data_IF_281141020474
#
_entry.id   IF_281141020474
#
_cell.length_a   1.000
_cell.length_b   1.000
_cell.length_c   1.000
_cell.angle_alpha   90.00
_cell.angle_beta   90.00
_cell.angle_gamma   90.00
#
_symmetry.space_group_name_H-M   'P 1'
#
loop_
_entity.id
_entity.type
_entity.pdbx_description
1 polymer ?
#
# COMPACT_ATOMS: atom_id res chain seq x y z
N UNK A 1 6.15 -17.66 -20.30
CA UNK A 1 4.59 -17.26 -19.74
C UNK A 1 3.61 -17.03 -21.09
N UNK A 2 3.11 -17.16 -21.66
CA UNK A 2 2.19 -17.01 -22.37
C UNK A 2 0.96 -15.86 -21.55
N UNK A 3 0.23 -14.64 -21.99
CA UNK A 3 -0.71 -13.91 -21.52
C UNK A 3 -1.75 -14.60 -21.04
N UNK A 4 -2.50 -15.82 -21.65
CA UNK A 4 -3.36 -16.61 -21.08
C UNK A 4 -2.88 -17.42 -19.29
N UNK A 5 -1.84 -17.87 -19.37
CA UNK A 5 -1.15 -18.22 -18.61
C UNK A 5 -1.21 -17.53 -17.15
N UNK A 6 -0.34 -16.34 -17.53
CA UNK A 6 -0.34 -15.64 -16.45
C UNK A 6 -1.53 -14.83 -15.70
N UNK A 7 -2.92 -15.05 -16.45
CA UNK A 7 -4.39 -14.65 -16.11
C UNK A 7 -4.44 -15.56 -15.43
N UNK A 8 -4.46 -17.53 -16.16
CA UNK A 8 -5.29 -18.25 -14.99
C UNK A 8 -3.88 -18.48 -13.87
N UNK A 9 -3.04 -18.45 -13.62
CA UNK A 9 -2.32 -18.54 -12.56
C UNK A 9 -2.75 -17.31 -11.63
N UNK A 10 -3.24 -16.40 -12.05
CA UNK A 10 -3.37 -15.28 -11.05
C UNK A 10 -4.88 -15.07 -10.41
N UNK A 11 -5.80 -15.78 -11.54
CA UNK A 11 -7.19 -16.53 -10.71
C UNK A 11 -7.23 -17.48 -9.79
N UNK A 12 -6.29 -18.34 -9.95
CA UNK A 12 -5.95 -19.27 -9.01
C UNK A 12 -5.63 -18.79 -7.39
N UNK A 13 -4.76 -18.04 -7.28
CA UNK A 13 -3.81 -17.57 -6.24
C UNK A 13 -4.98 -16.29 -5.82
N UNK A 14 -5.80 -15.69 -6.57
CA UNK A 14 -7.07 -15.05 -6.42
C UNK A 14 -8.19 -15.77 -5.86
N UNK A 15 -8.27 -16.85 -6.40
CA UNK A 15 -9.61 -17.72 -5.80
C UNK A 15 -8.79 -18.44 -4.33
N UNK A 16 -7.62 -18.64 -3.92
CA UNK A 16 -7.12 -19.66 -2.99
C UNK A 16 -7.21 -18.14 -1.75
N UNK A 17 -7.09 -16.84 -2.29
CA UNK A 17 -6.49 -15.65 -1.36
C UNK A 17 -7.99 -15.39 -1.01
N UNK A 18 -8.97 -15.65 -1.56
CA UNK A 18 -10.55 -15.04 -1.24
C UNK A 18 -11.41 -16.50 -0.27
N UNK A 19 -10.50 -17.48 -0.68
CA UNK A 19 -11.07 -18.78 0.47
C UNK A 19 -10.43 -18.37 1.92
N UNK A 20 -9.20 -18.23 1.63
CA UNK A 20 -8.92 -17.87 3.42
C UNK A 20 -9.19 -16.59 3.65
N UNK A 21 -10.24 -15.47 3.82
CA UNK A 21 -10.43 -14.19 4.05
C UNK A 21 -11.65 -14.74 5.15
N UNK A 22 -11.65 -14.33 6.15
CA UNK A 22 -12.67 -14.49 7.02
C UNK A 22 -14.25 -14.11 6.51
N UNK A 23 -14.26 -12.89 6.39
CA UNK A 23 -15.57 -12.66 5.73
C UNK A 23 -15.51 -12.12 4.32
N UNK A 24 -15.76 -12.98 2.92
CA UNK A 24 -15.69 -12.70 1.57
C UNK A 24 -16.91 -12.09 1.19
N UNK A 25 -16.28 -10.59 0.42
CA UNK A 25 -17.74 -9.92 0.22
C UNK A 25 -18.72 -10.98 -0.81
N UNK A 26 -19.94 -9.64 -1.33
CA UNK A 26 -20.89 -11.01 -2.14
C UNK A 26 -20.54 -11.23 -3.24
N UNK A 27 -19.63 -10.33 -4.03
CA UNK A 27 -18.60 -10.74 -5.50
C UNK A 27 -17.95 -12.11 -5.05
N UNK A 28 -17.29 -11.86 -4.31
CA UNK A 28 -16.48 -12.74 -3.87
C UNK A 28 -16.99 -14.30 -3.43
N UNK A 29 -17.90 -14.45 -2.82
CA UNK A 29 -18.50 -15.63 -2.50
C UNK A 29 -19.69 -16.52 -3.92
N UNK A 30 -19.79 -15.18 -4.48
CA UNK A 30 -20.43 -15.55 -5.75
C UNK A 30 -18.98 -15.97 -6.97
N UNK A 31 -18.17 -15.36 -6.92
CA UNK A 31 -17.03 -15.82 -7.63
C UNK A 31 -16.41 -17.56 -7.24
N UNK A 32 -16.56 -17.72 -5.76
CA UNK A 32 -16.13 -19.08 -5.22
C UNK A 32 -17.12 -20.39 -5.76
N UNK A 33 -18.38 -20.01 -5.81
CA UNK A 33 -20.15 -20.64 -5.78
C UNK A 33 -19.41 -21.05 -7.58
N UNK A 34 -19.62 -19.97 -8.25
CA UNK A 34 -18.98 -19.89 -9.56
C UNK A 34 -17.83 -20.98 -10.06
N UNK A 35 -16.84 -20.64 -8.80
CA UNK A 35 -15.47 -21.69 -9.30
C UNK A 35 -15.68 -23.02 -9.18
N UNK A 36 -16.29 -23.36 -7.79
CA UNK A 36 -16.58 -24.59 -7.15
C UNK A 36 -17.85 -25.65 -8.46
N UNK A 37 -18.41 -24.47 -8.89
CA UNK A 37 -19.39 -25.54 -10.07
C UNK A 37 -18.94 -26.40 -10.58
N UNK A 38 -19.39 -28.10 -11.26
CA UNK A 38 -18.73 -28.89 -11.70
C UNK A 38 -19.29 -28.53 -13.05
N UNK A 39 -20.48 -28.09 -13.45
CA UNK A 39 -21.19 -28.18 -14.70
C UNK A 39 -20.96 -26.57 -14.94
N UNK A 40 -20.58 -25.37 -15.71
CA UNK A 40 -20.79 -24.41 -15.50
C UNK A 40 -21.36 -24.10 -17.17
N UNK A 41 -22.50 -23.53 -17.04
CA UNK A 41 -23.61 -22.84 -18.22
C UNK A 41 -22.33 -22.35 -19.00
N UNK A 42 -22.12 -21.72 -20.29
CA UNK A 42 -21.93 -20.34 -20.60
C UNK A 42 -22.06 -19.16 -20.50
N UNK A 43 -23.18 -19.03 -19.65
CA UNK A 43 -23.60 -17.73 -18.93
C UNK A 43 -22.21 -17.56 -17.97
N UNK A 44 -22.45 -19.19 -17.13
CA UNK A 44 -21.60 -18.96 -15.79
C UNK A 44 -20.18 -18.61 -16.08
N UNK A 45 -19.33 -19.35 -16.99
CA UNK A 45 -18.46 -18.38 -17.93
C UNK A 45 -17.47 -17.35 -18.15
N UNK A 46 -19.50 -16.53 -18.57
CA UNK A 46 -19.29 -15.06 -18.30
C UNK A 46 -19.30 -14.32 -17.70
N UNK A 47 -20.15 -14.66 -16.69
CA UNK A 47 -20.36 -14.25 -15.37
C UNK A 47 -18.65 -14.28 -14.30
N UNK A 48 -18.44 -15.79 -14.26
CA UNK A 48 -17.17 -15.90 -13.96
C UNK A 48 -15.73 -14.76 -14.67
N UNK A 49 -15.88 -14.52 -15.69
CA UNK A 49 -14.65 -14.08 -16.48
C UNK A 49 -14.87 -12.36 -16.19
N UNK A 50 -16.74 -11.71 -15.51
CA UNK A 50 -16.91 -11.01 -15.52
C UNK A 50 -16.23 -9.94 -13.74
N UNK A 51 -16.48 -11.18 -13.14
CA UNK A 51 -16.26 -11.30 -11.71
C UNK A 51 -14.89 -11.06 -11.83
N UNK A 52 -13.75 -11.41 -12.40
CA UNK A 52 -12.49 -11.85 -12.60
C UNK A 52 -11.70 -10.41 -12.55
N UNK A 53 -12.59 -9.77 -13.88
CA UNK A 53 -11.98 -8.20 -14.49
C UNK A 53 -12.37 -7.17 -13.62
N UNK A 54 -13.32 -7.20 -12.74
CA UNK A 54 -14.04 -6.33 -11.64
C UNK A 54 -12.90 -6.27 -9.97
N UNK A 55 -12.47 -7.70 -9.61
CA UNK A 55 -11.81 -7.99 -8.87
C UNK A 55 -10.30 -7.48 -9.18
N UNK A 56 -9.88 -8.05 -10.54
CA UNK A 56 -8.49 -7.29 -11.34
C UNK A 56 -8.47 -5.62 -11.06
N UNK A 57 -9.67 -4.82 -11.48
CA UNK A 57 -10.01 -3.80 -11.49
C UNK A 57 -9.64 -2.98 -9.60
N UNK A 58 -10.35 -3.60 -8.72
CA UNK A 58 -9.85 -3.47 -7.53
C UNK A 58 -9.09 -3.42 -6.62
N UNK A 59 -8.24 -4.42 -7.45
CA UNK A 59 -6.63 -4.51 -6.92
C UNK A 59 -5.86 -3.15 -7.34
N UNK A 60 -6.34 -3.26 -8.83
CA UNK A 60 -4.97 -2.24 -9.47
C UNK A 60 -5.28 -0.25 -8.77
N UNK A 61 -6.97 -0.18 -8.03
CA UNK A 61 -7.19 0.59 -8.00
C UNK A 61 -6.53 0.90 -6.36
N UNK A 62 -6.46 -0.19 -5.56
CA UNK A 62 -6.02 -0.38 -4.29
C UNK A 62 -4.28 -0.20 -4.45
N UNK A 63 -3.76 -0.48 -5.49
CA UNK A 63 -1.98 -0.36 -5.18
C UNK A 63 -2.05 0.87 -5.81
N UNK A 64 -2.91 1.54 -7.05
CA UNK A 64 -2.66 2.78 -6.83
C UNK A 64 -2.75 4.12 -5.78
N UNK A 65 -3.54 3.83 -4.77
CA UNK A 65 -4.26 4.54 -3.73
C UNK A 65 -2.82 4.38 -2.86
N UNK A 66 -2.22 3.16 -2.54
CA UNK A 66 -1.25 2.80 -1.79
C UNK A 66 -0.21 3.58 -2.29
N UNK A 67 0.13 3.40 -3.53
CA UNK A 67 1.08 4.31 -4.14
C UNK A 67 1.54 5.83 -4.03
N UNK A 68 -0.11 6.90 -4.34
CA UNK A 68 -0.18 7.94 -3.79
C UNK A 68 -0.23 8.03 -2.27
N UNK A 69 -0.46 7.61 -1.59
CA UNK A 69 -0.90 7.46 0.14
C UNK A 69 0.81 7.46 0.38
N UNK A 70 1.70 6.64 -0.09
CA UNK A 70 3.18 6.72 0.07
C UNK A 70 4.10 7.74 -0.49
N UNK A 71 3.23 8.49 -1.01
CA UNK A 71 4.50 9.44 -1.76
C UNK A 71 3.70 10.87 -0.99
N UNK A 72 2.47 10.88 -0.73
CA UNK A 72 2.37 11.80 0.29
C UNK A 72 2.65 11.56 2.18
N UNK A 73 2.88 10.47 2.29
CA UNK A 73 3.34 9.89 3.38
C UNK A 73 5.22 10.84 3.50
N UNK A 74 5.77 10.11 1.70
CA UNK A 74 7.48 10.26 1.67
C UNK A 74 7.59 11.90 1.73
N UNK A 75 6.59 12.98 1.24
CA UNK A 75 6.92 14.32 1.07
C UNK A 75 6.64 14.74 2.52
N UNK A 76 5.43 14.66 3.58
CA UNK A 76 5.26 14.76 5.04
C UNK A 76 6.50 14.17 6.03
N UNK A 77 7.37 13.61 5.95
CA UNK A 77 8.33 12.65 6.03
C UNK A 77 9.70 13.63 5.54
N UNK A 78 9.36 13.98 4.82
CA UNK A 78 11.08 15.38 4.29
C UNK A 78 10.71 16.55 4.91
N UNK A 79 9.17 17.04 4.91
CA UNK A 79 9.41 18.43 5.57
C UNK A 79 9.29 18.28 6.94
N UNK A 80 9.36 17.13 8.11
CA UNK A 80 8.85 17.25 9.24
C UNK A 80 10.80 16.79 9.75
N UNK A 81 11.78 16.53 8.40
CA UNK A 81 13.17 16.55 8.46
C UNK A 81 13.91 17.55 8.51
N UNK A 82 12.90 18.22 7.33
CA UNK A 82 13.69 19.80 7.06
C UNK A 82 13.34 20.89 8.50
N UNK A 83 12.08 20.38 9.06
CA UNK A 83 11.76 21.54 10.62
C UNK A 83 12.75 20.93 11.56
N UNK A 84 13.36 19.77 11.60
CA UNK A 84 14.25 19.52 12.73
C UNK A 84 15.53 19.91 12.53
N UNK A 85 15.79 19.78 11.62
CA UNK A 85 17.36 20.00 10.21
C UNK A 85 17.49 22.07 10.90
N UNK A 86 16.14 22.45 10.50
CA UNK A 86 16.08 23.93 10.77
C UNK A 86 16.22 23.96 12.12
N UNK A 87 15.38 23.78 13.22
CA UNK A 87 15.58 23.72 14.52
C UNK A 87 16.94 23.29 15.19
N UNK A 88 17.96 22.46 15.05
CA UNK A 88 19.16 21.88 15.55
C UNK A 88 19.84 23.13 14.92
N UNK A 89 20.03 23.40 13.58
CA UNK A 89 20.90 24.47 13.05
C UNK A 89 20.47 25.51 13.92
N UNK A 90 19.15 26.60 14.44
CA UNK A 90 19.32 27.25 15.62
C UNK A 90 19.68 27.12 17.05
N UNK A 91 19.39 25.96 16.92
CA UNK A 91 20.16 25.43 18.57
C UNK A 91 21.83 25.75 18.70
N UNK A 92 22.42 24.92 17.38
CA UNK A 92 23.62 25.01 17.17
C UNK A 92 24.31 26.98 17.22
N UNK A 93 23.53 27.02 16.57
CA UNK A 93 23.52 28.91 16.49
C UNK A 93 23.58 29.63 17.70
N UNK A 94 22.88 29.43 18.70
CA UNK A 94 22.26 29.50 19.87
C UNK A 94 23.55 29.35 20.68
N UNK A 95 23.78 28.29 20.91
CA UNK A 95 24.76 27.68 21.64
C UNK A 95 26.37 28.21 21.06
N UNK A 96 26.39 28.77 19.95
CA UNK A 96 28.12 29.21 20.05
C UNK A 96 27.83 30.94 20.30
N UNK A 97 26.64 31.40 20.48
CA UNK A 97 26.38 32.75 20.75
C UNK A 97 26.27 33.18 21.81
N UNK A 98 26.36 31.84 22.81
CA UNK A 98 26.38 32.07 24.34
C UNK A 98 27.33 31.62 24.96
N UNK A 99 28.47 30.66 24.32
CA UNK A 99 29.87 30.33 24.40
C UNK A 99 30.48 31.89 23.78
N UNK A 100 30.10 32.90 22.79
CA UNK A 100 30.87 33.99 22.87
C UNK A 100 30.41 34.81 23.51
N UNK A 101 29.68 34.95 24.27
CA UNK A 101 29.07 36.42 25.60
C UNK A 101 29.99 35.32 26.76
N UNK A 102 30.37 34.45 27.07
CA UNK A 102 30.66 34.00 28.24
C UNK A 102 30.02 33.17 28.83
N UNK A 103 28.89 32.96 28.64
CA UNK A 103 28.01 32.15 29.57
C UNK A 103 27.89 30.87 29.76
N UNK A 104 29.07 29.73 29.01
CA UNK A 104 28.94 28.72 29.12
C UNK A 104 30.32 28.40 29.07
N UNK A 105 30.57 27.69 30.43
CA UNK A 105 31.76 27.51 30.65
C UNK A 105 32.44 25.72 30.10
N UNK A 106 33.32 25.89 29.25
CA UNK A 106 33.71 24.70 28.52
C UNK A 106 34.50 23.96 29.30
N UNK A 107 35.02 23.64 30.16
CA UNK A 107 36.02 23.09 31.14
C UNK A 107 35.10 22.57 32.26
N UNK A 108 34.09 22.53 32.30
CA UNK A 108 33.13 21.48 33.47
C UNK A 108 31.77 20.42 33.09
N UNK A 109 32.01 20.41 31.67
CA UNK A 109 31.07 19.46 31.05
C UNK A 109 31.76 17.90 31.26
#
# INVERSE_FOLDING_TARGET
MNKSEKQEQWAAERVQYIRGLKSPNEQQKLMLILTDKADKTAQDIKTLSLLMKAEQAAEKAQEARAKVMNLIQAEKRAEARAARKARDHALYQSAGLLILAGLVDSKTG
#
